data_IF_179262227550
#
_entry.id   IF_179262227550
#
_cell.length_a   1.000
_cell.length_b   1.000
_cell.length_c   1.000
_cell.angle_alpha   90.00
_cell.angle_beta   90.00
_cell.angle_gamma   90.00
#
_symmetry.space_group_name_H-M   'P 1'
#
loop_
_entity.id
_entity.type
_entity.pdbx_description
1 polymer ?
#
# COMPACT_ATOMS: atom_id res chain seq x y z
N UNK A 1 -18.29 14.88 -25.18
CA UNK A 1 -19.03 14.35 -23.25
C UNK A 1 -19.36 15.86 -22.79
N UNK A 2 -20.41 15.41 -22.67
CA UNK A 2 -21.51 16.83 -21.66
C UNK A 2 -20.64 16.97 -20.60
N UNK A 3 -20.53 18.56 -20.40
CA UNK A 3 -19.98 18.88 -19.76
C UNK A 3 -20.45 19.10 -18.82
N UNK A 4 -21.86 19.09 -18.71
CA UNK A 4 -22.36 19.07 -17.25
C UNK A 4 -21.62 17.43 -16.34
N UNK A 5 -21.40 16.66 -16.84
CA UNK A 5 -20.78 15.27 -16.23
C UNK A 5 -19.90 15.82 -15.71
N UNK A 6 -18.70 16.68 -17.14
CA UNK A 6 -17.24 16.87 -16.58
C UNK A 6 -17.24 17.61 -15.18
N UNK A 7 -17.92 18.29 -15.07
CA UNK A 7 -18.22 19.83 -14.29
C UNK A 7 -18.10 18.84 -12.83
N UNK A 8 -19.35 17.87 -12.54
CA UNK A 8 -19.40 17.14 -11.24
C UNK A 8 -18.33 16.02 -11.07
N UNK A 9 -17.59 15.37 -12.22
CA UNK A 9 -16.67 14.57 -12.02
C UNK A 9 -15.45 15.41 -11.60
N UNK A 10 -15.16 16.81 -11.88
CA UNK A 10 -14.23 17.64 -11.32
C UNK A 10 -14.47 18.42 -9.57
N UNK A 11 -15.78 18.59 -9.76
CA UNK A 11 -16.41 18.88 -8.38
C UNK A 11 -16.05 17.59 -7.17
N UNK A 12 -16.51 16.44 -7.41
CA UNK A 12 -16.28 15.43 -6.68
C UNK A 12 -14.65 14.79 -6.55
N UNK A 13 -13.54 15.22 -8.07
CA UNK A 13 -12.33 14.96 -7.55
C UNK A 13 -11.23 15.96 -6.74
N UNK A 14 -12.39 17.51 -6.55
CA UNK A 14 -12.03 18.28 -5.60
C UNK A 14 -12.11 18.05 -4.15
N UNK A 15 -13.18 17.22 -4.01
CA UNK A 15 -14.11 16.94 -2.70
C UNK A 15 -13.09 15.89 -2.19
N UNK A 16 -12.58 14.43 -3.05
CA UNK A 16 -11.57 13.64 -2.62
C UNK A 16 -10.62 14.45 -1.97
N UNK A 17 -9.49 15.22 -3.20
CA UNK A 17 -8.29 15.39 -2.51
C UNK A 17 -8.99 16.17 -1.31
N UNK A 18 -9.76 17.42 -0.93
CA UNK A 18 -9.79 18.05 0.19
C UNK A 18 -9.81 17.00 0.84
N UNK A 19 -10.48 15.90 1.10
CA UNK A 19 -10.80 15.12 2.38
C UNK A 19 -9.57 14.15 2.82
N UNK A 20 -8.92 13.84 1.61
CA UNK A 20 -7.59 13.16 1.64
C UNK A 20 -6.25 14.16 1.99
N UNK A 21 -6.71 15.26 1.57
CA UNK A 21 -5.13 16.22 1.91
C UNK A 21 -5.82 17.07 3.74
N UNK A 22 -6.83 16.34 4.20
CA UNK A 22 -7.41 16.84 5.96
C UNK A 22 -7.02 15.64 6.43
N UNK A 23 -7.20 14.30 6.51
CA UNK A 23 -6.53 12.88 6.68
C UNK A 23 -6.02 11.98 5.97
N UNK A 24 -4.58 12.25 5.64
CA UNK A 24 -3.99 11.41 5.12
C UNK A 24 -3.93 9.94 5.62
N UNK A 25 -4.38 9.02 4.40
CA UNK A 25 -5.12 7.49 5.03
C UNK A 25 -3.70 6.88 5.27
N UNK A 26 -2.49 7.07 4.58
CA UNK A 26 -1.33 6.37 4.88
C UNK A 26 -0.16 7.06 5.25
N UNK A 27 0.65 6.93 5.95
CA UNK A 27 1.95 7.42 6.66
C UNK A 27 2.68 7.71 4.80
N UNK A 28 3.65 8.81 4.64
CA UNK A 28 4.57 8.67 3.81
C UNK A 28 5.84 8.01 3.67
N UNK A 29 5.82 7.27 3.13
CA UNK A 29 6.90 6.21 2.99
C UNK A 29 8.10 6.29 1.46
N UNK A 30 8.82 5.89 1.84
CA UNK A 30 9.96 5.63 0.62
C UNK A 30 9.73 4.77 -0.81
N UNK A 31 9.20 3.89 0.10
CA UNK A 31 8.76 2.54 -0.69
C UNK A 31 7.63 1.92 -0.12
N UNK A 32 6.66 1.59 -0.93
CA UNK A 32 5.11 1.01 -0.99
C UNK A 32 5.32 -1.11 -0.48
N UNK A 33 4.90 -1.81 -0.16
CA UNK A 33 5.29 -2.59 0.13
C UNK A 33 3.83 -3.96 -0.40
N UNK A 34 3.62 -4.21 -1.54
CA UNK A 34 2.35 -5.28 -1.79
C UNK A 34 1.92 -6.48 -0.76
N UNK A 35 1.18 -6.24 0.06
CA UNK A 35 0.45 -7.41 1.07
C UNK A 35 0.46 -8.26 0.50
N UNK A 36 -0.02 -8.47 -0.80
CA UNK A 36 -0.05 -10.50 -1.54
C UNK A 36 0.90 -10.50 -1.79
N UNK A 37 1.54 -9.89 -2.23
CA UNK A 37 3.34 -10.67 -2.98
C UNK A 37 4.33 -10.10 -1.80
N UNK A 38 4.15 -9.10 -0.88
CA UNK A 38 5.84 -8.45 0.08
C UNK A 38 6.57 -8.25 -0.85
N UNK A 39 6.42 -7.94 -2.00
CA UNK A 39 7.19 -7.10 -2.71
C UNK A 39 7.11 -5.49 -3.00
N UNK A 40 8.55 -4.71 -2.97
CA UNK A 40 8.62 -3.60 -2.59
C UNK A 40 8.46 -2.84 -3.81
N UNK A 41 7.52 -1.61 -3.90
CA UNK A 41 7.97 -1.21 -5.23
C UNK A 41 8.35 0.35 -4.45
N UNK A 42 9.34 1.16 -5.01
CA UNK A 42 9.82 2.26 -5.47
C UNK A 42 9.34 3.02 -6.35
N UNK A 43 10.39 4.38 -6.21
CA UNK A 43 10.20 5.41 -7.34
C UNK A 43 9.70 4.56 -8.70
N UNK A 44 10.70 3.50 -8.60
CA UNK A 44 11.47 2.83 -10.43
C UNK A 44 10.19 1.97 -10.21
N UNK A 45 9.62 1.52 -9.53
CA UNK A 45 8.50 0.31 -9.33
C UNK A 45 7.06 0.52 -9.69
N UNK A 46 6.58 0.72 -10.84
CA UNK A 46 5.05 1.24 -10.69
C UNK A 46 4.37 0.22 -10.77
N UNK A 47 2.88 0.41 -10.36
CA UNK A 47 2.11 -0.70 -10.53
C UNK A 47 1.91 -1.66 -11.61
N UNK A 48 2.02 -0.96 -12.66
CA UNK A 48 2.50 -1.92 -14.40
C UNK A 48 3.31 -2.77 -14.36
N UNK A 49 4.26 -2.48 -13.98
CA UNK A 49 5.36 -3.45 -14.08
C UNK A 49 5.91 -4.31 -12.73
N UNK A 50 5.47 -3.81 -11.75
CA UNK A 50 5.39 -4.32 -10.34
C UNK A 50 5.19 -6.34 -10.68
N UNK A 51 3.98 -6.48 -11.67
CA UNK A 51 3.52 -7.69 -11.56
C UNK A 51 4.92 -8.81 -12.09
N UNK A 52 5.77 -7.82 -13.45
CA UNK A 52 6.43 -9.04 -14.68
C UNK A 52 7.52 -8.89 -12.97
N UNK A 53 8.43 -7.93 -12.69
CA UNK A 53 9.57 -8.05 -11.52
C UNK A 53 8.88 -9.31 -10.52
N UNK A 54 7.47 -9.25 -9.74
CA UNK A 54 7.19 -10.04 -9.05
C UNK A 54 7.61 -11.85 -9.80
N UNK A 55 6.59 -11.83 -10.67
CA UNK A 55 6.86 -13.15 -11.54
C UNK A 55 8.60 -13.29 -11.74
N UNK A 56 9.42 -12.17 -12.20
CA UNK A 56 10.52 -12.66 -12.31
C UNK A 56 11.51 -12.84 -10.53
N UNK A 57 11.13 -12.65 -9.44
CA UNK A 57 11.57 -12.67 -8.58
C UNK A 57 11.11 -14.17 -7.99
N UNK A 58 10.08 -14.65 -7.97
CA UNK A 58 9.09 -15.90 -7.52
C UNK A 58 10.05 -16.71 -8.13
N UNK A 59 10.20 -16.81 -9.52
CA UNK A 59 10.52 -17.61 -10.72
C UNK A 59 11.72 -18.08 -9.90
N UNK A 60 12.44 -16.96 -9.28
CA UNK A 60 14.36 -17.40 -8.84
C UNK A 60 13.94 -18.31 -7.43
N UNK A 61 13.32 -18.10 -7.16
CA UNK A 61 12.65 -18.64 -5.57
C UNK A 61 11.97 -20.18 -5.68
N UNK A 62 11.44 -19.95 -6.73
CA UNK A 62 11.09 -21.44 -7.08
C UNK A 62 12.14 -22.67 -7.41
N UNK A 63 11.76 -23.50 -6.69
CA UNK A 63 12.80 -24.25 -6.34
C UNK A 63 13.84 -24.44 -5.12
N UNK A 64 14.18 -23.54 -4.60
CA UNK A 64 14.74 -22.73 -4.07
C UNK A 64 14.95 -23.37 -2.33
N UNK A 65 15.21 -24.06 -1.31
CA UNK A 65 15.53 -24.33 -0.18
C UNK A 65 14.92 -22.78 0.43
N UNK A 66 14.27 -22.96 1.58
CA UNK A 66 13.35 -21.65 2.95
C UNK A 66 14.84 -21.20 3.18
N UNK A 67 15.72 -22.07 3.68
CA UNK A 67 17.18 -21.14 4.33
C UNK A 67 18.21 -20.70 3.41
N UNK A 68 18.17 -20.40 2.14
CA UNK A 68 18.82 -20.09 1.07
C UNK A 68 18.00 -18.69 1.06
N UNK A 69 16.52 -18.78 1.14
CA UNK A 69 15.98 -17.35 0.52
C UNK A 69 16.09 -16.17 1.62
N UNK A 70 17.10 -15.47 2.14
CA UNK A 70 17.38 -14.75 2.81
C UNK A 70 16.67 -12.71 2.48
N UNK A 71 15.69 -12.32 2.99
CA UNK A 71 15.22 -11.07 2.51
C UNK A 71 16.10 -10.68 3.68
N UNK A 72 16.38 -9.08 2.59
CA UNK A 72 17.13 -7.85 2.94
C UNK A 72 16.39 -7.68 4.30
N UNK A 73 16.97 -7.64 5.63
CA UNK A 73 16.28 -6.86 6.70
C UNK A 73 15.26 -5.61 6.41
N UNK A 74 16.13 -4.60 5.52
CA UNK A 74 15.36 -3.84 5.03
C UNK A 74 14.11 -4.06 4.74
N UNK A 75 13.29 -5.27 3.99
CA UNK A 75 12.17 -5.80 3.66
C UNK A 75 11.45 -5.93 4.33
N UNK A 76 11.97 -6.44 5.19
CA UNK A 76 10.54 -6.90 6.06
C UNK A 76 9.69 -5.95 6.80
N UNK A 77 8.55 -6.21 6.70
CA UNK A 77 7.18 -5.38 6.80
C UNK A 77 7.66 -4.93 7.84
N UNK A 78 7.74 -3.80 8.53
CA UNK A 78 7.17 -3.60 9.97
C UNK A 78 5.39 -3.36 9.89
N UNK A 79 5.16 -3.88 11.10
CA UNK A 79 3.37 -3.93 11.54
C UNK A 79 3.08 -2.78 11.06
N UNK A 80 2.50 -2.33 10.31
CA UNK A 80 2.00 -0.66 10.95
C UNK A 80 1.15 -0.67 11.87
N UNK A 81 1.26 -0.19 13.39
CA UNK A 81 0.88 0.07 14.19
C UNK A 81 -0.74 0.56 13.62
N UNK A 82 -2.04 -0.42 14.12
CA UNK A 82 -2.97 0.01 13.70
C UNK A 82 -3.11 1.53 14.49
N UNK A 83 -3.53 2.47 14.07
CA UNK A 83 -3.46 3.72 14.10
C UNK A 83 -4.70 3.24 15.24
N UNK A 84 -4.32 3.49 16.39
CA UNK A 84 -5.39 3.02 17.53
C UNK A 84 -6.79 3.45 17.05
N UNK A 85 -7.68 2.82 16.79
CA UNK A 85 -8.66 3.30 16.72
C UNK A 85 -9.40 3.86 18.11
N UNK A 86 -8.93 4.56 18.51
CA UNK A 86 -9.16 5.57 19.97
C UNK A 86 -10.34 5.49 20.36
N UNK A 87 -11.31 5.23 19.42
CA UNK A 87 -12.82 4.91 19.74
C UNK A 87 -13.49 3.31 19.87
N UNK A 88 -12.51 2.37 20.00
CA UNK A 88 -12.61 0.91 20.12
C UNK A 88 -12.48 0.57 21.45
N UNK A 89 -12.26 1.40 22.14
CA UNK A 89 -11.83 1.52 23.52
C UNK A 89 -13.14 0.60 24.52
N UNK A 90 -13.87 -0.47 24.36
CA UNK A 90 -15.00 -1.10 24.88
C UNK A 90 -14.31 -0.68 26.02
N UNK A 91 -15.46 0.16 27.44
CA UNK A 91 -15.38 0.04 28.66
C UNK A 91 -15.58 -1.88 29.37
N UNK A 92 -14.73 -2.26 29.87
CA UNK A 92 -14.47 -3.19 30.40
C UNK A 92 -15.74 -3.46 31.21
N UNK A 93 -16.76 -4.54 31.21
CA UNK A 93 -17.28 -4.92 31.74
C UNK A 93 -17.10 -6.21 32.81
N UNK A 94 -17.17 -5.41 33.95
CA UNK A 94 -16.54 -5.86 35.29
C UNK A 94 -18.23 -5.92 35.72
#
# INVERSE_FOLDING_TARGET
MRSSRVNRDNDGVKKLMDWLCKYPPFPEVKDIMSISTGVIGDEKINCHISQDIICIGISKIIGSDFYTVKFKRNGRIKSVIPYACYECRHPDRR
#
